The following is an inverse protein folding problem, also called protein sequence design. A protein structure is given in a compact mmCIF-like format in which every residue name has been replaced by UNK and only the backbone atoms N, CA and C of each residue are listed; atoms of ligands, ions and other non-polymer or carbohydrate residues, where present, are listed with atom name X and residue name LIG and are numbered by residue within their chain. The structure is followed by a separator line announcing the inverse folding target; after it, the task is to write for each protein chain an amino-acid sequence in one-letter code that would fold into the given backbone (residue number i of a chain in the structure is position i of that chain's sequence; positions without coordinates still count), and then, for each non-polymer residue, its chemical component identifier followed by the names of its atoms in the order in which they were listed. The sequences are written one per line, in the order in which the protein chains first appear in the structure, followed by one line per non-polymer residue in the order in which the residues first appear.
data_IF_801461660531
#
_entry.id   IF_801461660531
#
_cell.length_a   1.000
_cell.length_b   1.000
_cell.length_c   1.000
_cell.angle_alpha   90.00
_cell.angle_beta   90.00
_cell.angle_gamma   90.00
#
_symmetry.space_group_name_H-M   'P 1'
#
loop_
_entity.id
_entity.type
_entity.pdbx_description
1 polymer ?
#
# COMPACT_ATOMS: atom_id res chain seq x y z
N UNK A 1 22.62 9.40 -57.62
CA UNK A 1 23.30 9.24 -56.38
C UNK A 1 22.44 10.22 -55.55
N UNK A 2 23.05 10.13 -54.35
CA UNK A 2 22.95 11.02 -52.93
C UNK A 2 21.21 11.38 -52.51
N UNK A 3 20.62 11.52 -51.96
CA UNK A 3 20.65 10.85 -50.32
C UNK A 3 19.92 11.40 -49.36
N UNK A 4 18.80 10.47 -48.86
CA UNK A 4 18.73 10.97 -47.45
C UNK A 4 17.47 11.69 -47.45
N UNK A 5 16.86 12.43 -46.10
CA UNK A 5 17.08 11.55 -44.63
C UNK A 5 15.42 11.51 -44.29
N UNK A 6 14.79 10.39 -43.31
CA UNK A 6 14.27 10.69 -42.10
C UNK A 6 12.79 11.03 -41.41
N UNK A 7 11.93 10.51 -41.77
CA UNK A 7 11.54 9.29 -40.46
C UNK A 7 10.67 10.31 -39.64
N UNK A 8 9.08 9.63 -39.21
CA UNK A 8 8.76 8.75 -38.08
C UNK A 8 8.09 10.03 -36.99
N UNK A 9 6.83 10.85 -37.52
CA UNK A 9 6.41 11.33 -36.73
C UNK A 9 5.06 10.53 -36.07
N UNK A 10 5.46 10.06 -34.83
CA UNK A 10 4.34 9.12 -34.18
C UNK A 10 5.34 9.08 -32.47
N UNK A 11 5.42 9.93 -31.79
CA UNK A 11 5.59 9.76 -30.43
C UNK A 11 4.51 9.30 -29.38
N UNK A 12 4.00 8.63 -30.00
CA UNK A 12 3.09 7.83 -28.73
C UNK A 12 3.35 7.69 -27.29
N UNK A 13 2.62 8.96 -26.74
CA UNK A 13 3.34 9.06 -25.42
C UNK A 13 2.13 7.37 -24.74
N UNK A 14 2.96 6.49 -24.58
CA UNK A 14 2.23 5.53 -23.34
C UNK A 14 2.79 5.99 -22.03
N UNK A 15 1.23 6.74 -21.50
CA UNK A 15 0.74 6.61 -19.94
C UNK A 15 0.91 5.47 -19.57
N UNK A 16 1.87 4.73 -19.24
CA UNK A 16 2.00 3.97 -18.22
C UNK A 16 1.28 4.82 -16.98
N UNK A 17 0.52 4.30 -16.34
CA UNK A 17 0.43 4.98 -14.69
C UNK A 17 1.52 3.59 -14.31
N UNK A 18 2.25 3.91 -13.88
CA UNK A 18 3.14 3.27 -12.72
C UNK A 18 2.62 3.37 -11.51
N UNK A 19 1.87 2.16 -10.85
CA UNK A 19 1.02 2.57 -9.62
C UNK A 19 2.36 3.20 -9.01
N UNK A 20 2.36 4.09 -9.01
CA UNK A 20 3.15 4.60 -7.35
C UNK A 20 2.81 4.19 -5.98
N UNK A 21 3.53 3.50 -5.79
CA UNK A 21 3.87 2.84 -4.43
C UNK A 21 3.57 3.75 -3.75
N UNK A 22 2.55 4.26 -2.93
CA UNK A 22 2.44 4.90 -2.03
C UNK A 22 2.78 4.90 -0.21
N UNK A 23 3.52 5.29 -0.05
CA UNK A 23 3.83 5.24 0.93
C UNK A 23 2.35 5.57 2.31
N UNK A 24 1.33 6.34 1.61
CA UNK A 24 0.13 6.26 2.24
C UNK A 24 -1.00 5.86 1.91
N UNK A 25 -2.22 5.26 2.40
CA UNK A 25 -3.30 4.78 2.25
C UNK A 25 -4.43 5.67 1.35
N UNK A 26 -5.02 5.21 0.39
CA UNK A 26 -6.24 5.89 -0.10
C UNK A 26 -6.56 6.68 0.63
N UNK A 27 -7.64 7.72 0.11
CA UNK A 27 -8.59 8.53 0.63
C UNK A 27 -9.44 7.56 1.30
N UNK A 28 -10.30 7.72 2.34
CA UNK A 28 -11.04 6.85 3.52
C UNK A 28 -10.30 5.81 4.02
N UNK A 29 -9.32 5.38 3.85
CA UNK A 29 -8.69 3.84 4.31
C UNK A 29 -7.63 4.80 5.66
N UNK A 30 -7.41 4.04 6.80
CA UNK A 30 -6.45 4.37 7.47
C UNK A 30 -5.38 3.30 7.37
N UNK A 31 -3.88 3.65 7.81
CA UNK A 31 -2.98 3.44 7.57
C UNK A 31 -2.81 2.55 8.41
N UNK A 32 -2.15 1.80 8.83
CA UNK A 32 -2.12 0.16 10.14
C UNK A 32 -1.24 -0.27 9.90
N UNK A 33 -0.33 -0.99 11.11
CA UNK A 33 0.72 -1.61 11.15
C UNK A 33 0.35 -2.85 11.69
N UNK A 34 0.09 -4.28 11.42
CA UNK A 34 -0.45 -4.99 12.19
C UNK A 34 0.53 -6.41 11.95
N UNK A 35 0.64 -7.32 13.03
CA UNK A 35 1.30 -8.48 12.60
C UNK A 35 0.90 -9.47 11.81
N UNK A 36 -0.30 -9.75 12.03
CA UNK A 36 -1.27 -10.84 10.57
C UNK A 36 -2.54 -9.69 10.14
N UNK A 37 -2.67 -10.55 8.98
CA UNK A 37 -3.76 -10.29 8.03
C UNK A 37 -5.08 -11.52 7.80
N UNK A 38 -6.05 -11.66 8.86
CA UNK A 38 -6.91 -12.77 8.08
C UNK A 38 -7.54 -12.90 6.68
N UNK A 39 -7.00 -13.89 5.89
CA UNK A 39 -7.29 -13.66 4.60
C UNK A 39 -8.60 -13.94 4.15
N UNK A 40 -9.20 -14.68 5.04
CA UNK A 40 -10.58 -15.25 4.67
C UNK A 40 -11.81 -13.80 5.46
N UNK A 41 -11.43 -13.09 6.17
CA UNK A 41 -12.20 -11.85 6.48
C UNK A 41 -11.64 -10.58 6.44
N UNK A 42 -10.04 -10.31 5.59
CA UNK A 42 -9.86 -8.78 5.55
C UNK A 42 -9.64 -8.07 7.01
N UNK A 43 -9.34 -8.83 7.99
CA UNK A 43 -8.49 -8.24 9.05
C UNK A 43 -7.32 -8.76 9.85
N UNK A 44 -7.10 -7.31 10.03
CA UNK A 44 -5.56 -6.98 10.44
C UNK A 44 -5.82 -7.07 12.36
N UNK A 45 -4.78 -8.19 12.71
CA UNK A 45 -4.47 -8.24 14.04
C UNK A 45 -3.61 -7.69 14.49
N UNK A 46 -3.43 -7.79 15.91
CA UNK A 46 -2.80 -7.17 16.59
C UNK A 46 -1.80 -5.98 15.89
N UNK A 47 -2.98 -5.40 15.96
CA UNK A 47 -2.18 -3.81 15.18
C UNK A 47 -1.47 -2.75 16.29
N UNK A 48 -0.86 -1.94 15.95
CA UNK A 48 -0.57 -0.58 16.42
C UNK A 48 -1.75 0.27 16.45
N UNK A 49 -1.13 1.15 17.18
CA UNK A 49 -2.14 2.80 17.13
C UNK A 49 -2.25 2.73 15.71
N UNK A 50 -3.54 3.28 15.31
CA UNK A 50 -3.79 4.01 13.77
C UNK A 50 -2.63 5.38 13.22
N UNK A 51 -2.76 5.15 12.20
CA UNK A 51 -2.33 6.22 11.05
C UNK A 51 -0.20 6.43 11.57
N UNK A 52 -0.07 5.33 12.05
CA UNK A 52 1.38 5.35 11.67
C UNK A 52 1.96 5.45 10.08
N UNK A 53 3.25 6.17 10.71
CA UNK A 53 4.43 6.36 9.46
C UNK A 53 4.52 4.95 9.04
N UNK A 54 4.58 5.04 7.13
CA UNK A 54 5.10 3.65 6.54
C UNK A 54 6.29 4.28 6.41
N UNK A 55 7.07 2.83 6.26
CA UNK A 55 6.87 1.66 6.47
C UNK A 55 7.16 1.39 7.92
N UNK A 56 6.19 0.43 8.47
CA UNK A 56 5.93 0.19 9.92
C UNK A 56 7.39 -0.19 10.68
N UNK A 57 7.65 0.78 11.83
CA UNK A 57 8.86 0.77 12.25
C UNK A 57 8.82 -0.44 13.55
N UNK A 58 8.74 -1.40 13.47
CA UNK A 58 9.04 -2.49 14.12
C UNK A 58 10.24 -3.43 13.65
N UNK A 59 11.11 -4.08 14.59
CA UNK A 59 12.36 -4.57 14.39
C UNK A 59 11.56 -6.41 14.89
N UNK A 60 10.74 -5.91 16.23
CA UNK A 60 10.02 -7.48 16.40
C UNK A 60 8.91 -7.10 17.46
N UNK A 61 7.75 -7.86 16.71
CA UNK A 61 7.34 -8.18 16.01
C UNK A 61 7.90 -7.36 14.60
N UNK A 62 7.76 -8.67 13.38
CA UNK A 62 7.59 -7.88 11.99
C UNK A 62 6.47 -7.29 12.00
N UNK A 63 5.90 -5.96 11.60
CA UNK A 63 4.43 -5.73 11.38
C UNK A 63 4.37 -5.23 9.80
N UNK A 64 2.97 -5.68 9.83
CA UNK A 64 3.01 -5.81 8.29
C UNK A 64 2.65 -4.42 7.57
N UNK A 65 2.57 -3.54 7.02
CA UNK A 65 1.88 -2.04 6.64
C UNK A 65 0.77 -2.77 5.37
N UNK A 66 -0.47 -2.48 6.39
CA UNK A 66 -1.88 -2.10 5.43
C UNK A 66 -2.88 -1.08 5.82
N UNK A 67 -3.93 -1.12 4.46
CA UNK A 67 -4.70 0.07 4.76
C UNK A 67 -6.30 -0.45 4.74
N UNK A 68 -6.50 0.20 6.21
CA UNK A 68 -7.81 -0.68 6.62
C UNK A 68 -8.79 0.69 6.41
N UNK A 69 -10.21 -0.16 5.97
CA UNK A 69 -11.37 0.67 5.75
C UNK A 69 -12.00 1.39 7.11
N UNK A 70 -11.47 0.13 8.34
CA UNK A 70 -12.01 0.99 9.70
C UNK A 70 -11.22 0.07 10.66
N UNK A 71 -10.79 0.93 11.67
CA UNK A 71 -10.37 -0.16 12.96
C UNK A 71 -11.51 0.27 14.39
N UNK A 72 -10.87 -1.01 15.30
CA UNK A 72 -11.47 -0.93 15.94
C UNK A 72 -10.54 -1.56 17.38
N UNK A 73 -10.76 -0.31 18.24
CA UNK A 73 -9.65 -1.09 19.66
C UNK A 73 -10.32 -2.10 20.61
N UNK A 74 -9.88 -3.63 20.48
CA UNK A 74 -10.19 -4.47 21.18
C UNK A 74 -9.63 -4.63 22.60
N UNK A 75 -10.40 -5.41 23.74
CA UNK A 75 -9.47 -5.67 24.86
C UNK A 75 -8.01 -6.60 24.40
N UNK A 76 -7.85 -6.73 23.31
CA UNK A 76 -6.47 -7.42 22.68
C UNK A 76 -6.00 -6.48 22.16
N UNK A 77 -6.03 -5.25 22.06
CA UNK A 77 -5.19 -3.88 21.14
C UNK A 77 -6.08 -3.69 19.80
N UNK A 78 -5.33 -2.76 19.15
CA UNK A 78 -5.89 -2.75 17.83
C UNK A 78 -6.48 -3.91 16.89
N UNK A 79 -7.47 -4.20 15.96
CA UNK A 79 -7.77 -4.55 14.74
C UNK A 79 -8.36 -3.93 13.36
N UNK A 80 -7.80 -3.92 12.28
CA UNK A 80 -8.21 -3.25 11.34
C UNK A 80 -9.22 -4.20 10.43
N UNK A 81 -10.22 -3.64 9.84
CA UNK A 81 -11.65 -4.42 9.38
C UNK A 81 -11.24 -3.71 7.92
N UNK A 82 -11.46 -4.80 7.24
CA UNK A 82 -11.29 -4.57 5.65
C UNK A 82 -10.12 -3.72 4.55
N UNK A 83 -8.79 -4.79 5.47
CA UNK A 83 -7.95 -4.36 5.29
C UNK A 83 -6.62 -4.89 3.91
N UNK A 84 -6.06 -3.86 3.34
CA UNK A 84 -5.60 -4.64 1.94
C UNK A 84 -3.83 -4.56 2.59
N UNK A 85 -2.99 -5.20 2.04
CA UNK A 85 -1.40 -5.19 2.06
C UNK A 85 -1.17 -3.95 1.30
N UNK A 86 -0.32 -3.47 2.00
CA UNK A 86 0.66 -2.23 1.23
C UNK A 86 2.01 -3.04 1.49
N UNK A 87 2.34 -3.58 -0.60
CA UNK A 87 3.44 -3.85 -0.64
C UNK A 87 4.91 -3.41 -0.56
N UNK A 88 5.69 -3.34 0.40
CA UNK A 88 6.96 -2.32 0.18
C UNK A 88 7.58 -2.96 -0.83
N UNK A 89 7.81 -2.40 -1.83
CA UNK A 89 9.56 -2.79 -2.63
C UNK A 89 10.70 -3.08 -1.88
#
# INVERSE_FOLDING_TARGET
MRFQLSALASIALLFSSAFAQTDSCPEGETQMCCENLLPDFNVGYYCATPDQSFPCQSSSPVLIAMCCKSYDLTPRGYTGSNCTLVESA
#
